data_IF_265408704671
#
_entry.id   IF_265408704671
#
_cell.length_a   1.000
_cell.length_b   1.000
_cell.length_c   1.000
_cell.angle_alpha   90.00
_cell.angle_beta   90.00
_cell.angle_gamma   90.00
#
_symmetry.space_group_name_H-M   'P 1'
#
loop_
_entity.id
_entity.type
_entity.pdbx_description
1 polymer ?
#
# COMPACT_ATOMS: atom_id res chain seq x y z
N UNK A 1 -6.53 29.76 12.79
CA UNK A 1 -5.51 28.76 12.98
C UNK A 1 -6.36 27.33 13.86
N UNK A 2 -5.54 26.31 13.23
CA UNK A 2 -5.51 25.05 14.06
C UNK A 2 -6.16 24.99 15.63
N UNK A 3 -6.94 24.62 16.35
CA UNK A 3 -6.87 24.63 17.86
C UNK A 3 -6.61 23.06 18.03
N UNK A 4 -5.12 23.13 18.57
CA UNK A 4 -4.77 21.73 18.83
C UNK A 4 -3.13 20.83 18.41
N UNK A 5 -2.55 20.07 18.62
CA UNK A 5 -1.61 19.65 18.16
C UNK A 5 -1.85 18.75 16.42
N UNK A 6 -1.22 19.63 15.60
CA UNK A 6 -1.30 19.50 13.96
C UNK A 6 -0.35 18.08 14.28
N UNK A 7 -1.42 16.65 13.80
CA UNK A 7 -0.86 15.45 13.55
C UNK A 7 -0.13 15.33 12.12
N UNK A 8 -0.74 15.95 10.95
CA UNK A 8 -0.47 15.39 9.33
C UNK A 8 -1.01 17.13 9.28
N UNK A 9 0.28 17.32 7.74
CA UNK A 9 -0.07 18.10 6.90
C UNK A 9 0.37 17.58 5.63
N UNK A 10 -0.91 17.87 4.04
CA UNK A 10 -0.49 17.68 3.10
C UNK A 10 -0.95 18.37 2.47
N UNK A 11 -0.69 18.77 0.85
CA UNK A 11 -0.89 19.77 -0.29
C UNK A 11 -2.00 18.77 -0.95
N UNK A 12 -3.09 19.34 -1.41
CA UNK A 12 -4.20 19.20 -1.71
C UNK A 12 -4.35 19.65 -3.37
N UNK A 13 -3.90 19.92 -4.70
CA UNK A 13 -4.22 20.70 -5.30
C UNK A 13 -3.57 22.24 -5.23
N UNK A 14 -4.32 23.35 -5.34
CA UNK A 14 -3.95 24.66 -4.40
C UNK A 14 -3.33 24.74 -2.82
N UNK A 15 -4.23 23.90 -2.42
CA UNK A 15 -5.17 23.83 -1.17
C UNK A 15 -4.10 23.18 -0.38
N UNK A 16 -3.59 23.65 1.54
CA UNK A 16 -3.00 22.67 2.40
C UNK A 16 -4.16 22.13 3.06
N UNK A 17 -3.95 21.15 3.20
CA UNK A 17 -4.32 20.02 3.88
C UNK A 17 -4.01 19.99 5.37
N UNK A 18 -4.75 20.45 6.96
CA UNK A 18 -4.05 20.38 7.96
C UNK A 18 -4.99 19.24 8.98
N UNK A 19 -4.54 18.24 9.81
CA UNK A 19 -5.00 17.37 10.68
C UNK A 19 -4.77 17.75 12.11
N UNK A 20 -5.40 18.59 12.82
CA UNK A 20 -5.21 18.81 14.36
C UNK A 20 -6.20 17.86 14.60
N UNK A 21 -5.86 16.97 15.24
CA UNK A 21 -6.36 15.65 16.15
C UNK A 21 -7.77 15.19 15.20
N UNK A 22 -8.52 15.22 15.34
CA UNK A 22 -9.76 14.37 14.68
C UNK A 22 -10.29 15.37 13.58
N UNK A 23 -9.66 16.98 13.69
CA UNK A 23 -10.33 18.10 12.77
C UNK A 23 -9.15 18.44 11.97
N UNK A 24 -9.86 18.10 10.61
CA UNK A 24 -8.82 18.09 9.08
C UNK A 24 -9.67 19.81 8.86
N UNK A 25 -8.76 20.81 8.32
CA UNK A 25 -9.24 21.87 7.88
C UNK A 25 -8.35 21.85 6.39
N UNK A 26 -9.23 22.50 5.29
CA UNK A 26 -8.26 22.96 3.94
C UNK A 26 -8.29 24.46 4.42
N UNK A 27 -7.18 24.64 3.77
CA UNK A 27 -6.57 25.93 3.82
C UNK A 27 -6.37 26.46 2.42
N UNK A 28 -6.58 28.14 2.13
CA UNK A 28 -6.48 28.09 1.15
C UNK A 28 -5.30 29.48 1.21
N UNK A 29 -4.14 29.86 0.76
CA UNK A 29 -3.72 30.76 0.45
C UNK A 29 -3.73 31.90 0.02
N UNK A 30 -3.88 32.96 0.67
CA UNK A 30 -4.25 34.60 -0.08
C UNK A 30 -2.64 34.93 -0.05
N UNK A 31 -2.69 35.52 -0.95
CA UNK A 31 -0.74 36.09 -1.88
C UNK A 31 -1.08 37.20 -1.36
N UNK A 32 -2.39 37.94 -1.54
CA UNK A 32 -2.40 39.25 -0.75
C UNK A 32 -2.29 39.58 0.32
N UNK A 33 -3.07 39.23 1.10
CA UNK A 33 -2.52 39.58 2.85
C UNK A 33 -1.65 38.36 3.41
N UNK A 34 -0.76 37.47 2.78
CA UNK A 34 0.04 36.33 2.79
C UNK A 34 -0.43 35.67 4.11
N UNK A 35 -1.74 34.83 4.09
CA UNK A 35 -2.36 34.26 5.01
C UNK A 35 -3.28 33.30 4.57
N UNK A 36 -3.54 32.16 5.10
CA UNK A 36 -4.04 31.06 4.94
C UNK A 36 -5.40 30.97 5.68
N UNK A 37 -6.38 30.98 4.51
CA UNK A 37 -7.94 31.02 5.18
C UNK A 37 -8.60 29.96 5.22
N UNK A 38 -9.31 29.54 6.32
CA UNK A 38 -9.85 27.65 5.91
C UNK A 38 -11.12 27.90 5.26
N UNK A 39 -10.92 26.82 4.27
CA UNK A 39 -12.28 26.88 3.39
C UNK A 39 -13.70 25.82 3.28
N UNK A 40 -12.97 24.50 3.85
CA UNK A 40 -13.55 23.42 4.16
C UNK A 40 -12.89 22.80 5.60
N UNK A 41 -14.03 22.11 5.88
CA UNK A 41 -13.65 21.24 7.72
C UNK A 41 -14.18 19.96 7.54
N UNK A 42 -13.88 19.07 7.90
CA UNK A 42 -14.33 17.43 8.00
C UNK A 42 -13.72 17.24 9.28
N UNK A 43 -14.70 16.62 9.95
CA UNK A 43 -14.16 15.51 11.31
C UNK A 43 -14.08 14.18 11.14
N UNK A 44 -12.98 14.04 10.92
CA UNK A 44 -12.86 12.44 11.62
C UNK A 44 -13.48 11.60 12.83
N UNK A 45 -12.91 10.08 12.70
CA UNK A 45 -13.57 9.35 13.49
C UNK A 45 -12.40 9.62 15.10
N UNK A 46 -11.28 9.50 15.08
CA UNK A 46 -10.53 9.75 15.88
C UNK A 46 -9.00 10.25 15.46
N UNK A 47 -8.19 10.71 16.23
CA UNK A 47 -6.78 11.21 15.67
C UNK A 47 -5.82 10.29 14.18
N UNK A 48 -5.83 11.50 13.43
CA UNK A 48 -5.05 11.01 12.74
C UNK A 48 -3.94 11.71 12.71
N UNK A 49 -3.20 10.48 12.15
CA UNK A 49 -1.72 10.22 12.17
C UNK A 49 -1.43 10.44 10.65
N UNK A 50 -1.71 10.31 10.00
CA UNK A 50 -0.87 10.30 8.69
C UNK A 50 -2.24 10.63 7.86
N UNK A 51 -1.53 11.44 6.76
CA UNK A 51 -2.51 11.77 5.12
C UNK A 51 -2.13 11.85 4.25
N UNK A 52 -2.26 10.82 3.36
CA UNK A 52 -2.04 10.64 1.80
C UNK A 52 -2.92 11.40 0.79
N UNK A 53 -2.53 11.92 0.10
CA UNK A 53 -2.96 12.33 -1.26
C UNK A 53 -2.63 12.70 -2.76
N UNK A 54 -3.76 11.63 -3.31
CA UNK A 54 -3.71 11.66 -4.81
C UNK A 54 -4.99 12.68 -5.59
N UNK A 55 -4.74 13.56 -6.41
CA UNK A 55 -5.46 14.84 -6.99
C UNK A 55 -6.25 15.40 -5.85
N UNK A 56 -7.59 14.89 -6.30
CA UNK A 56 -9.00 15.58 -5.22
C UNK A 56 -8.83 14.22 -3.93
N UNK A 57 -8.09 12.93 -3.99
CA UNK A 57 -8.59 12.48 -3.12
C UNK A 57 -7.74 12.32 -2.27
N UNK A 58 -8.06 12.11 -0.88
CA UNK A 58 -6.91 11.75 0.43
C UNK A 58 -7.64 10.58 1.27
N UNK A 59 -7.03 10.00 1.78
CA UNK A 59 -6.78 9.02 2.67
C UNK A 59 -6.09 9.80 3.94
N UNK A 60 -7.09 8.85 5.14
CA UNK A 60 -6.42 9.58 7.04
C UNK A 60 -6.27 8.31 7.15
N UNK A 61 -5.49 8.12 7.75
CA UNK A 61 -4.98 7.30 8.44
C UNK A 61 -4.94 7.29 10.30
N UNK A 62 -5.71 6.41 10.57
CA UNK A 62 -6.30 6.85 12.17
C UNK A 62 -5.40 6.24 13.05
N UNK A 63 -5.10 6.50 14.73
CA UNK A 63 -4.39 5.84 15.55
C UNK A 63 -5.65 4.54 15.94
N UNK A 64 -6.06 4.40 15.81
CA UNK A 64 -6.98 3.12 15.87
C UNK A 64 -7.96 2.78 15.27
N UNK A 65 -8.66 3.61 14.01
CA UNK A 65 -9.48 2.88 13.55
C UNK A 65 -9.11 2.98 12.19
N UNK A 66 -8.08 2.05 11.53
CA UNK A 66 -7.65 1.97 10.15
C UNK A 66 -7.26 3.61 9.64
N UNK A 67 -8.09 3.00 7.85
CA UNK A 67 -8.06 4.75 7.01
C UNK A 67 -9.41 4.73 7.16
N UNK A 68 -9.96 6.14 6.53
CA UNK A 68 -11.07 6.35 5.68
C UNK A 68 -10.53 7.30 4.36
N UNK A 69 -11.15 7.02 3.26
CA UNK A 69 -11.14 7.30 2.47
C UNK A 69 -11.79 8.31 1.94
N UNK A 70 -11.67 9.84 1.35
CA UNK A 70 -12.13 11.00 1.09
C UNK A 70 -12.09 11.57 -0.02
N UNK A 71 -12.94 12.55 -0.45
CA UNK A 71 -12.69 13.37 -1.76
C UNK A 71 -12.77 14.48 -1.39
N UNK A 72 -12.06 15.57 -1.73
CA UNK A 72 -12.32 16.74 -1.62
C UNK A 72 -13.26 17.07 -3.12
N UNK A 73 -14.00 18.39 -2.71
CA UNK A 73 -14.49 18.95 -3.77
C UNK A 73 -14.77 20.39 -3.92
N UNK A 74 -13.55 20.94 -4.70
CA UNK A 74 -13.38 22.48 -4.52
C UNK A 74 -14.98 23.56 -5.11
N UNK A 75 -15.37 22.54 -5.85
CA UNK A 75 -17.28 23.32 -6.45
C UNK A 75 -17.89 23.98 -5.00
N UNK A 76 -18.01 22.34 -4.29
CA UNK A 76 -18.81 22.65 -3.07
C UNK A 76 -18.06 23.25 -1.77
N UNK A 77 -16.78 23.63 -1.70
CA UNK A 77 -15.87 23.39 -0.59
C UNK A 77 -16.03 22.47 0.31
N UNK A 78 -16.15 21.36 0.51
CA UNK A 78 -16.39 20.13 1.20
C UNK A 78 -15.50 19.22 1.04
N UNK A 79 -16.04 18.06 2.16
CA UNK A 79 -15.15 16.73 1.72
C UNK A 79 -16.02 16.23 1.73
N UNK A 80 -15.75 14.69 1.15
CA UNK A 80 -17.25 13.88 1.36
C UNK A 80 -16.00 12.57 1.67
N UNK A 81 -16.93 11.87 2.16
CA UNK A 81 -16.54 10.36 2.71
C UNK A 81 -16.81 9.45 1.50
N UNK A 82 -15.97 8.76 0.72
CA UNK A 82 -16.47 7.78 0.08
C UNK A 82 -16.36 6.31 0.76
N UNK A 83 -15.47 6.02 1.50
CA UNK A 83 -15.50 4.73 2.14
C UNK A 83 -14.46 4.56 3.49
N UNK A 84 -14.86 3.95 3.78
CA UNK A 84 -13.68 3.22 4.89
C UNK A 84 -13.30 1.98 5.46
N UNK A 85 -11.97 1.62 5.83
CA UNK A 85 -12.00 0.46 6.27
C UNK A 85 -12.61 0.30 7.70
N UNK A 86 -13.40 -0.91 8.25
CA UNK A 86 -14.15 -0.73 9.27
C UNK A 86 -13.18 -2.45 10.20
N UNK A 87 -11.76 -2.72 9.94
CA UNK A 87 -11.01 -2.96 11.13
C UNK A 87 -10.18 -2.68 11.86
N UNK A 88 -10.37 -2.92 13.08
CA UNK A 88 -9.48 -1.66 13.78
C UNK A 88 -8.24 -1.91 13.50
N UNK A 89 -7.19 -1.50 13.18
CA UNK A 89 -6.05 -1.04 12.84
C UNK A 89 -4.97 0.23 13.52
N UNK A 90 -4.12 -0.13 14.01
CA UNK A 90 -3.14 1.39 14.32
C UNK A 90 -2.71 1.61 12.87
N UNK A 91 -2.58 2.60 12.21
CA UNK A 91 -1.93 2.57 11.35
C UNK A 91 -0.59 3.87 11.50
N UNK A 92 0.53 3.46 11.24
CA UNK A 92 1.63 4.34 11.11
C UNK A 92 1.83 4.77 10.09
N UNK A 93 1.55 4.33 8.71
CA UNK A 93 2.24 4.90 7.22
C UNK A 93 0.69 4.23 6.50
N UNK A 94 0.48 5.39 5.94
CA UNK A 94 -0.36 5.67 4.45
C UNK A 94 0.02 5.78 3.47
N UNK A 95 0.41 5.57 2.44
CA UNK A 95 0.42 6.04 0.90
C UNK A 95 -0.29 5.21 -0.21
N UNK A 96 -0.68 5.82 -1.75
CA UNK A 96 -1.23 5.29 -2.64
C UNK A 96 -0.17 4.47 -3.71
N UNK A 97 -0.82 3.65 -4.02
CA UNK A 97 -0.92 2.87 -5.37
C UNK A 97 -1.20 3.16 -6.67
N UNK A 98 -0.21 3.76 -8.04
CA UNK A 98 -1.33 4.23 -8.67
C UNK A 98 -0.42 2.96 -9.98
N UNK A 99 -1.84 2.61 -10.94
CA UNK A 99 -1.43 1.77 -11.58
C UNK A 99 -2.82 1.73 -12.81
N UNK A 100 -2.72 2.72 -13.53
CA UNK A 100 -3.79 3.14 -14.09
C UNK A 100 -4.86 1.95 -14.81
N UNK A 101 -6.03 1.40 -15.05
CA UNK A 101 -6.96 2.51 -14.48
C UNK A 101 -7.32 1.66 -12.39
N UNK A 102 -6.17 1.23 -12.29
CA UNK A 102 -6.57 0.98 -10.33
C UNK A 102 -5.69 1.81 -9.40
N UNK A 103 -5.96 2.06 -8.53
CA UNK A 103 -5.68 3.04 -7.24
C UNK A 103 -5.71 2.00 -5.86
N UNK A 104 -4.90 2.11 -5.82
CA UNK A 104 -4.59 1.09 -4.80
C UNK A 104 -4.14 2.13 -3.19
N UNK A 105 -4.82 2.08 -1.76
CA UNK A 105 -4.81 2.19 -0.53
C UNK A 105 -3.38 1.45 -0.04
N UNK A 106 -2.43 1.84 0.26
CA UNK A 106 -1.39 1.13 1.06
C UNK A 106 -1.52 1.52 2.63
N UNK A 107 -1.97 0.26 3.96
CA UNK A 107 -1.91 0.48 5.33
C UNK A 107 -0.88 0.01 5.59
N UNK A 108 0.32 1.32 6.41
CA UNK A 108 1.25 -0.07 7.55
C UNK A 108 0.70 -0.04 8.45
N UNK A 109 0.98 -1.25 9.52
CA UNK A 109 0.35 -1.37 11.10
C UNK A 109 1.57 -1.10 11.72
N UNK A 110 1.36 -0.89 12.91
CA UNK A 110 2.56 -1.20 14.42
C UNK A 110 2.92 -3.00 14.34
N UNK A 111 1.96 -3.86 14.00
CA UNK A 111 2.78 -5.11 13.75
C UNK A 111 3.48 -5.28 12.11
N UNK A 112 4.07 -4.19 12.04
CA UNK A 112 4.90 -4.48 10.58
C UNK A 112 4.34 -5.33 9.38
N UNK A 113 3.13 -5.36 9.65
CA UNK A 113 1.86 -5.62 8.11
C UNK A 113 1.94 -4.63 7.51
N UNK A 114 1.41 -4.91 6.35
CA UNK A 114 0.75 -4.04 5.08
C UNK A 114 -0.27 -4.40 5.39
N UNK A 115 -1.79 -3.66 4.28
CA UNK A 115 -3.04 -3.96 3.56
C UNK A 115 -2.68 -2.96 2.33
N UNK A 116 -3.32 -3.72 1.38
CA UNK A 116 -3.86 -3.05 -0.09
C UNK A 116 -4.80 -3.13 -0.30
N UNK A 117 -5.73 -2.05 0.35
CA UNK A 117 -7.14 -1.65 -0.06
C UNK A 117 -7.52 -0.71 -1.42
N UNK A 118 -8.51 -1.31 -1.50
CA UNK A 118 -9.31 -0.17 -3.12
C UNK A 118 -10.66 -0.09 -2.50
N UNK A 119 -11.37 0.81 -2.95
CA UNK A 119 -12.27 1.79 -3.65
C UNK A 119 -13.26 0.78 -4.67
N UNK A 120 -13.99 -0.13 -4.43
CA UNK A 120 -14.70 -0.99 -5.39
C UNK A 120 -16.70 -1.31 -5.07
N UNK A 121 -16.82 0.07 -5.42
CA UNK A 121 -18.52 -0.10 -4.56
C UNK A 121 -19.28 -0.96 -5.22
N UNK A 122 -18.79 -1.74 -6.46
CA UNK A 122 -19.17 -2.53 -7.29
C UNK A 122 -19.03 -3.85 -6.83
N UNK A 123 -18.56 -4.11 -5.69
CA UNK A 123 -18.09 -5.26 -4.92
C UNK A 123 -19.32 -5.64 -3.94
N UNK A 124 -19.80 -6.72 -3.52
CA UNK A 124 -20.48 -7.22 -2.42
C UNK A 124 -19.80 -7.08 -1.29
N UNK A 125 -18.48 -7.26 -1.09
CA UNK A 125 -17.71 -7.03 -0.24
C UNK A 125 -17.42 -5.66 0.19
N UNK A 126 -17.74 -4.64 -0.16
CA UNK A 126 -17.57 -3.56 0.09
C UNK A 126 -19.03 -2.75 0.64
N UNK A 127 -20.21 -3.83 0.94
CA UNK A 127 -21.31 -3.02 1.41
C UNK A 127 -21.72 -1.84 0.98
N UNK A 128 -22.20 -2.01 -0.25
CA UNK A 128 -23.04 -1.15 -0.87
C UNK A 128 -21.98 0.00 -1.28
N UNK A 129 -20.44 0.27 -1.36
CA UNK A 129 -19.19 1.70 -1.55
C UNK A 129 -19.06 1.86 -0.03
N UNK A 130 -19.77 1.60 0.83
CA UNK A 130 -18.91 2.40 2.10
C UNK A 130 -17.91 1.54 2.86
N UNK A 131 -17.50 0.47 2.11
CA UNK A 131 -16.21 0.00 2.86
C UNK A 131 -15.13 -0.70 1.80
N UNK A 132 -13.85 -0.57 2.21
CA UNK A 132 -12.67 -0.42 1.44
C UNK A 132 -12.60 -2.28 1.23
N UNK A 133 -12.50 -2.34 0.67
CA UNK A 133 -12.06 -4.08 0.13
C UNK A 133 -10.46 -4.39 0.72
N UNK A 134 -10.35 -5.13 1.01
CA UNK A 134 -8.72 -5.44 1.26
C UNK A 134 -8.74 -6.72 -0.06
N UNK A 135 -7.68 -6.15 -0.89
CA UNK A 135 -7.31 -6.98 -1.79
C UNK A 135 -5.79 -7.76 -1.63
N UNK A 136 -5.22 -7.58 -1.13
CA UNK A 136 -4.05 -8.04 -0.47
C UNK A 136 -3.65 -7.94 1.27
N UNK A 137 -2.78 -8.40 1.78
CA UNK A 137 -2.36 -8.19 2.88
C UNK A 137 -0.37 -8.86 2.76
N UNK A 138 0.22 -8.92 3.38
CA UNK A 138 1.55 -8.78 4.02
C UNK A 138 2.29 -8.67 5.13
N UNK A 139 3.19 -9.31 5.67
CA UNK A 139 3.91 -9.18 6.88
C UNK A 139 5.21 -9.34 6.17
N UNK A 140 5.97 -7.60 6.66
CA UNK A 140 6.96 -7.02 6.19
C UNK A 140 8.33 -7.77 7.42
N UNK A 141 7.86 -7.89 8.63
CA UNK A 141 8.79 -8.43 9.33
C UNK A 141 9.46 -7.41 10.55
N UNK A 142 8.64 -5.87 10.31
CA UNK A 142 8.97 -4.83 10.89
C UNK A 142 8.34 -3.61 10.77
N UNK A 143 7.52 -2.54 12.14
CA UNK A 143 6.64 -1.51 11.55
C UNK A 143 7.14 -0.77 10.76
N UNK A 144 6.22 -0.47 9.84
CA UNK A 144 6.16 0.69 8.54
C UNK A 144 6.46 2.09 9.45
N UNK A 145 7.52 3.05 9.53
CA UNK A 145 7.86 4.29 10.03
C UNK A 145 7.21 4.97 8.97
N UNK A 146 7.43 5.31 7.50
CA UNK A 146 7.10 5.84 6.56
C UNK A 146 7.06 5.14 5.49
N UNK A 147 6.10 5.64 4.14
CA UNK A 147 6.37 5.28 2.85
C UNK A 147 6.54 6.54 2.20
N UNK A 148 7.15 6.74 1.34
CA UNK A 148 7.36 7.54 0.30
C UNK A 148 6.86 7.61 -1.33
N UNK A 149 5.74 7.52 -2.30
CA UNK A 149 5.47 7.89 -3.36
C UNK A 149 6.75 7.27 -4.22
N UNK A 150 6.57 6.41 -5.05
CA UNK A 150 7.96 6.11 -5.76
C UNK A 150 7.50 6.10 -7.47
N UNK A 151 7.57 7.08 -8.40
CA UNK A 151 7.42 6.69 -9.49
C UNK A 151 8.32 5.65 -10.00
N UNK A 152 7.39 4.71 -10.56
CA UNK A 152 8.10 3.80 -10.90
C UNK A 152 8.04 4.40 -13.15
N UNK A 153 9.48 3.45 -13.61
CA UNK A 153 9.57 3.54 -14.99
C UNK A 153 8.37 2.78 -15.55
N UNK A 154 7.58 3.57 -16.53
CA UNK A 154 6.51 2.54 -17.50
C UNK A 154 7.54 2.78 -18.66
N UNK A 155 7.44 1.31 -19.43
CA UNK A 155 7.97 0.83 -20.46
C UNK A 155 6.65 1.14 -21.78
N UNK A 156 5.61 1.14 -21.42
CA UNK A 156 4.91 0.49 -22.28
C UNK A 156 3.49 1.76 -22.57
N UNK A 157 3.06 3.01 -21.83
CA UNK A 157 2.53 3.95 -21.67
C UNK A 157 2.71 5.11 -20.82
N UNK A 158 2.37 6.58 -21.57
CA UNK A 158 2.59 7.74 -20.92
C UNK A 158 1.78 8.01 -19.62
N UNK A 159 1.20 6.75 -19.12
CA UNK A 159 0.16 7.05 -18.06
C UNK A 159 1.26 6.80 -16.45
N UNK A 160 1.61 7.73 -15.64
CA UNK A 160 1.78 7.76 -14.25
C UNK A 160 1.80 6.60 -13.57
N UNK A 161 2.41 5.78 -13.28
CA UNK A 161 3.02 5.25 -12.58
C UNK A 161 3.68 4.91 -11.13
N UNK A 162 2.60 4.75 -10.10
CA UNK A 162 3.41 4.94 -8.90
C UNK A 162 3.42 3.83 -7.68
N UNK A 163 4.59 3.11 -7.41
CA UNK A 163 5.02 2.40 -6.19
C UNK A 163 4.87 3.27 -4.88
N UNK A 164 5.47 2.70 -3.60
CA UNK A 164 5.75 3.06 -2.52
C UNK A 164 7.19 2.35 -2.19
N UNK A 165 8.06 3.47 -2.14
CA UNK A 165 9.06 3.23 -0.76
C UNK A 165 8.47 2.76 0.16
N UNK A 166 9.03 2.00 0.85
CA UNK A 166 8.63 1.70 2.02
C UNK A 166 9.76 1.80 3.05
N UNK A 167 10.08 2.39 4.31
CA UNK A 167 11.09 2.27 5.23
C UNK A 167 10.16 1.63 6.36
N UNK A 168 11.25 1.03 6.91
CA UNK A 168 10.98 0.67 8.14
C UNK A 168 11.65 0.70 9.55
N UNK A 169 10.93 1.18 10.74
CA UNK A 169 11.48 1.23 12.13
C UNK A 169 13.21 0.62 12.57
N UNK A 170 13.29 -0.42 11.76
CA UNK A 170 14.59 -1.52 11.97
C UNK A 170 16.11 -0.84 11.11
N UNK A 171 15.09 0.32 10.07
CA UNK A 171 16.19 0.73 8.90
C UNK A 171 16.49 -0.35 7.60
N UNK A 172 15.25 -1.04 7.45
CA UNK A 172 15.18 -1.57 6.34
C UNK A 172 14.35 -0.70 5.74
N UNK A 173 14.49 -0.57 3.84
CA UNK A 173 14.20 -0.23 3.16
C UNK A 173 13.39 -0.83 2.14
N UNK A 174 12.15 -0.79 1.56
CA UNK A 174 11.70 -1.92 0.25
C UNK A 174 10.86 -0.99 -0.44
N UNK A 175 10.54 -1.82 -1.46
CA UNK A 175 9.86 -0.76 -2.86
C UNK A 175 8.28 -2.14 -2.89
N UNK A 176 7.17 -1.66 -2.78
CA UNK A 176 6.12 -2.43 -3.33
C UNK A 176 5.89 -1.57 -4.72
N UNK A 177 6.04 -2.38 -5.55
CA UNK A 177 5.46 -2.11 -6.45
C UNK A 177 3.97 -2.64 -7.52
N UNK A 178 3.17 -2.13 -8.37
CA UNK A 178 1.97 -2.71 -9.01
C UNK A 178 3.01 -3.82 -10.19
N UNK A 179 2.19 -4.77 -10.17
CA UNK A 179 2.57 -5.84 -10.98
C UNK A 179 1.72 -6.41 -12.49
N UNK A 180 2.34 -6.58 -13.61
CA UNK A 180 0.90 -7.03 -14.56
C UNK A 180 0.93 -8.51 -13.96
N UNK A 181 -0.45 -8.74 -13.95
CA UNK A 181 -1.20 -10.30 -13.78
C UNK A 181 -0.70 -11.14 -14.05
N UNK A 182 -0.06 -11.36 -15.44
CA UNK A 182 0.70 -12.04 -15.67
C UNK A 182 2.05 -12.44 -15.49
N UNK A 183 2.46 -11.56 -15.14
CA UNK A 183 4.05 -11.62 -14.36
C UNK A 183 3.88 -11.70 -12.83
N UNK A 184 2.63 -10.88 -12.28
CA UNK A 184 2.38 -11.78 -11.00
C UNK A 184 2.09 -12.97 -10.84
N UNK A 185 1.29 -14.04 -11.76
CA UNK A 185 1.00 -15.08 -11.33
C UNK A 185 1.95 -16.14 -11.85
N UNK A 186 3.06 -15.73 -12.75
CA UNK A 186 4.62 -16.31 -12.80
C UNK A 186 5.44 -16.37 -11.81
N UNK A 187 5.53 -15.18 -11.28
CA UNK A 187 6.10 -15.42 -10.05
C UNK A 187 5.68 -16.04 -8.49
N UNK A 188 4.31 -16.01 -8.85
CA UNK A 188 3.57 -16.56 -7.59
C UNK A 188 3.74 -18.06 -7.70
N UNK A 189 3.66 -18.54 -8.63
CA UNK A 189 3.86 -20.05 -9.23
C UNK A 189 5.09 -20.39 -8.33
N UNK A 190 6.55 -19.51 -9.44
CA UNK A 190 7.47 -19.79 -8.94
C UNK A 190 8.10 -19.62 -7.38
N UNK A 191 7.39 -18.26 -6.74
CA UNK A 191 7.21 -18.51 -5.39
C UNK A 191 7.11 -19.80 -4.77
N UNK A 192 6.12 -20.26 -4.98
CA UNK A 192 5.71 -21.77 -4.60
C UNK A 192 6.42 -22.45 -4.39
N UNK A 193 7.19 -23.00 -5.65
CA UNK A 193 8.04 -24.16 -5.62
C UNK A 193 9.20 -23.65 -4.62
N UNK A 194 9.41 -22.39 -5.03
CA UNK A 194 10.53 -21.72 -4.17
C UNK A 194 10.57 -22.18 -2.54
N UNK A 195 9.33 -21.71 -1.95
CA UNK A 195 9.00 -22.11 -0.55
C UNK A 195 9.59 -23.47 -0.04
N UNK A 196 8.80 -24.60 -1.03
CA UNK A 196 9.53 -25.91 -0.81
C UNK A 196 10.77 -26.52 -1.13
N UNK A 197 11.19 -26.18 -2.32
CA UNK A 197 12.57 -27.11 -3.07
C UNK A 197 13.80 -26.30 -2.66
N UNK A 198 13.27 -25.18 -1.90
CA UNK A 198 15.42 -24.56 -1.53
C UNK A 198 15.05 -24.26 -0.08
N UNK A 199 16.22 -24.78 0.78
CA UNK A 199 16.71 -24.65 2.09
C UNK A 199 16.25 -23.42 2.46
N UNK A 200 16.17 -23.03 3.44
CA UNK A 200 15.94 -21.76 3.99
C UNK A 200 16.36 -21.57 5.80
N UNK A 201 17.01 -20.43 5.58
CA UNK A 201 17.78 -20.19 7.10
C UNK A 201 16.75 -20.74 8.44
N UNK A 202 17.79 -21.53 9.23
CA UNK A 202 16.97 -21.86 10.33
C UNK A 202 15.67 -22.41 9.94
N UNK A 203 15.50 -23.04 8.89
CA UNK A 203 14.51 -24.35 8.70
C UNK A 203 12.87 -23.25 8.77
N UNK A 204 13.23 -21.96 8.53
CA UNK A 204 12.03 -21.25 9.08
C UNK A 204 11.37 -20.84 7.21
N UNK A 205 10.10 -21.42 7.15
CA UNK A 205 8.93 -21.15 5.63
C UNK A 205 8.76 -19.82 6.14
N UNK A 206 9.24 -19.17 4.42
CA UNK A 206 9.14 -18.12 4.22
C UNK A 206 7.67 -17.56 3.94
N UNK A 207 6.65 -18.46 3.37
CA UNK A 207 5.56 -18.40 2.97
C UNK A 207 4.64 -17.76 4.38
N UNK A 208 4.84 -18.58 5.26
CA UNK A 208 4.94 -18.39 7.16
C UNK A 208 5.10 -17.00 7.96
N UNK A 209 6.56 -16.82 7.24
CA UNK A 209 6.70 -15.43 7.99
C UNK A 209 6.15 -14.80 7.13
N UNK A 210 5.83 -14.51 5.97
CA UNK A 210 4.72 -13.45 5.52
C UNK A 210 3.33 -13.30 5.86
N UNK A 211 2.89 -14.53 6.55
CA UNK A 211 1.59 -14.18 6.71
C UNK A 211 1.03 -12.89 7.86
N UNK A 212 -0.06 -12.03 7.58
CA UNK A 212 -0.45 -11.17 8.06
C UNK A 212 -0.73 -12.02 9.93
N UNK A 213 -0.20 -10.59 10.77
CA UNK A 213 -0.33 -10.70 12.13
C UNK A 213 -1.54 -9.77 12.33
N UNK A 214 -2.40 -10.52 12.90
CA UNK A 214 -3.70 -9.71 13.66
C UNK A 214 -3.80 -9.62 15.08
N UNK A 215 -3.67 -8.55 15.94
CA UNK A 215 -3.76 -8.62 17.47
C UNK A 215 -5.05 -8.98 17.92
N UNK A 216 -6.37 -9.24 17.06
CA UNK A 216 -7.52 -9.49 16.94
C UNK A 216 -7.71 -11.19 17.71
N UNK A 217 -8.58 -11.56 18.79
CA UNK A 217 -8.73 -12.87 18.39
C UNK A 217 -9.05 -13.94 17.21
N UNK A 218 -7.97 -14.84 17.49
CA UNK A 218 -8.34 -15.36 16.06
C UNK A 218 -9.53 -15.44 15.39
N UNK A 219 -10.90 -15.53 16.10
CA UNK A 219 -12.23 -16.11 15.97
C UNK A 219 -12.58 -14.74 14.91
N UNK A 220 -12.36 -13.74 15.11
CA UNK A 220 -12.39 -12.26 14.63
C UNK A 220 -11.54 -12.00 13.33
N UNK A 221 -10.27 -12.44 13.64
CA UNK A 221 -9.30 -12.22 12.22
C UNK A 221 -9.43 -13.35 11.41
N UNK A 222 -10.50 -14.81 11.63
CA UNK A 222 -10.56 -15.46 10.46
C UNK A 222 -11.95 -14.59 9.35
N UNK A 223 -12.78 -13.48 10.06
CA UNK A 223 -14.02 -13.15 9.36
C UNK A 223 -13.12 -12.09 7.83
N UNK A 224 -11.93 -12.10 7.57
CA UNK A 224 -11.34 -11.19 7.19
C UNK A 224 -10.80 -11.91 5.42
N UNK A 225 -10.46 -13.01 6.06
CA UNK A 225 -10.37 -13.80 5.04
C UNK A 225 -8.17 -13.88 4.61
N UNK A 226 -7.93 -14.55 4.29
CA UNK A 226 -6.15 -14.55 4.09
C UNK A 226 -6.65 -13.74 2.32
N UNK A 227 -5.65 -12.60 2.10
CA UNK A 227 -5.53 -11.77 1.21
C UNK A 227 -4.43 -12.06 0.35
N UNK A 228 -4.30 -12.91 -0.56
CA UNK A 228 -3.05 -12.92 -1.38
C UNK A 228 -3.05 -11.92 -2.33
N UNK A 229 -1.90 -11.20 -2.61
CA UNK A 229 -1.51 -10.41 -3.44
C UNK A 229 -0.04 -9.67 -3.85
N UNK A 230 0.48 -9.73 -2.58
CA UNK A 230 1.97 -9.29 -2.80
C UNK A 230 2.99 -10.36 -2.75
N UNK A 231 4.05 -10.40 -3.79
CA UNK A 231 5.32 -11.29 -3.51
C UNK A 231 6.44 -10.87 -2.86
N UNK A 232 6.96 -11.97 -2.54
CA UNK A 232 8.09 -11.76 -1.80
C UNK A 232 9.53 -11.92 -2.61
N UNK A 233 9.90 -10.53 -2.36
CA UNK A 233 11.39 -10.37 -3.37
C UNK A 233 12.12 -10.71 -3.01
N UNK A 234 12.56 -11.36 -1.46
CA UNK A 234 13.67 -11.13 -0.83
C UNK A 234 13.71 -12.58 -1.13
N UNK A 235 12.51 -13.59 -1.17
CA UNK A 235 12.50 -14.83 -1.74
C UNK A 235 12.72 -15.30 -3.64
N UNK A 236 12.28 -14.42 -4.69
CA UNK A 236 12.23 -14.38 -5.59
C UNK A 236 13.71 -14.12 -6.25
N UNK A 237 14.11 -12.66 -6.11
CA UNK A 237 15.60 -12.80 -6.50
C UNK A 237 16.79 -13.73 -5.65
N UNK A 238 16.33 -14.83 -4.73
CA UNK A 238 17.14 -15.71 -5.15
C UNK A 238 17.48 -16.52 -5.92
N UNK A 239 16.42 -16.69 -6.59
CA UNK A 239 16.30 -17.74 -8.38
C UNK A 239 17.84 -17.20 -9.33
N UNK A 240 17.79 -15.64 -9.22
CA UNK A 240 18.76 -15.18 -10.13
C UNK A 240 20.03 -16.02 -9.64
N UNK A 241 20.14 -16.51 -8.16
CA UNK A 241 21.68 -16.31 -7.64
C UNK A 241 21.66 -18.27 -7.79
N UNK A 242 20.93 -19.15 -8.19
CA UNK A 242 20.94 -20.50 -7.92
C UNK A 242 21.83 -20.85 -9.15
N UNK A 243 22.68 -21.94 -9.30
CA UNK A 243 22.76 -23.17 -10.38
C UNK A 243 21.77 -23.37 -11.48
N UNK A 244 22.02 -23.09 -12.69
CA UNK A 244 21.17 -22.84 -14.05
C UNK A 244 20.35 -24.26 -14.16
N UNK A 245 20.79 -25.44 -13.60
CA UNK A 245 20.43 -26.56 -13.87
C UNK A 245 19.16 -26.53 -12.87
N UNK A 246 19.58 -26.13 -11.51
CA UNK A 246 18.04 -26.08 -10.78
C UNK A 246 17.16 -24.51 -11.78
N UNK A 247 17.15 -23.62 -11.88
CA UNK A 247 16.58 -22.96 -12.21
C UNK A 247 15.83 -23.94 -13.48
N UNK A 248 16.34 -24.23 -14.50
CA UNK A 248 15.52 -24.99 -15.40
C UNK A 248 14.49 -26.31 -14.60
N UNK A 249 15.53 -26.75 -13.62
CA UNK A 249 14.12 -27.71 -12.67
C UNK A 249 12.77 -26.70 -12.32
N UNK A 250 13.48 -26.16 -11.36
CA UNK A 250 12.11 -25.45 -10.98
C UNK A 250 11.25 -24.49 -11.56
N UNK A 251 11.62 -23.80 -13.50
CA UNK A 251 11.09 -23.50 -14.29
C UNK A 251 9.76 -24.36 -14.62
N UNK A 252 10.90 -25.76 -14.90
CA UNK A 252 9.94 -26.86 -15.51
C UNK A 252 9.00 -27.21 -14.69
N UNK A 253 8.80 -27.23 -13.31
CA UNK A 253 7.64 -27.87 -12.48
C UNK A 253 6.39 -26.84 -12.43
N UNK A 254 6.84 -25.34 -13.04
CA UNK A 254 5.91 -24.26 -13.18
C UNK A 254 5.30 -24.55 -14.69
N UNK A 255 5.78 -25.17 -15.49
CA UNK A 255 5.33 -25.16 -16.79
C UNK A 255 6.08 -23.62 -17.81
N UNK A 256 7.26 -22.93 -17.11
CA UNK A 256 7.76 -21.79 -17.62
C UNK A 256 9.06 -21.86 -18.46
N UNK A 257 9.46 -20.94 -19.14
CA UNK A 257 10.87 -21.04 -19.28
C UNK A 257 11.51 -20.15 -18.34
N UNK A 258 13.18 -20.18 -18.25
CA UNK A 258 13.52 -19.68 -17.32
C UNK A 258 14.09 -17.98 -17.76
N UNK A 259 13.97 -17.34 -18.99
CA UNK A 259 14.25 -16.27 -19.77
C UNK A 259 12.92 -15.76 -19.66
N UNK A 260 11.57 -16.37 -19.49
CA UNK A 260 10.59 -15.46 -18.89
C UNK A 260 10.35 -15.01 -17.62
N UNK A 261 11.18 -16.18 -16.76
CA UNK A 261 11.22 -15.59 -15.19
C UNK A 261 11.76 -14.72 -15.08
N UNK A 262 13.18 -14.48 -15.88
CA UNK A 262 14.54 -13.47 -15.39
C UNK A 262 14.01 -12.13 -16.24
N UNK A 263 13.44 -12.10 -17.13
CA UNK A 263 12.85 -11.27 -18.14
C UNK A 263 11.34 -10.34 -16.54
N UNK A 264 10.81 -11.55 -16.49
CA UNK A 264 9.81 -10.57 -14.98
C UNK A 264 10.76 -10.28 -14.08
N UNK A 265 11.53 -10.73 -13.62
CA UNK A 265 12.39 -10.00 -12.84
C UNK A 265 13.49 -8.84 -13.17
N UNK A 266 13.83 -8.72 -14.19
CA UNK A 266 14.14 -7.50 -14.57
C UNK A 266 13.28 -6.77 -14.95
N UNK A 267 12.04 -7.19 -15.24
CA UNK A 267 10.89 -5.58 -15.89
C UNK A 267 10.69 -4.81 -14.10
N UNK A 268 10.86 -5.86 -13.22
CA UNK A 268 10.70 -5.27 -12.23
C UNK A 268 11.64 -4.18 -11.36
N UNK A 269 12.78 -4.48 -11.62
CA UNK A 269 14.16 -3.83 -11.57
C UNK A 269 14.21 -2.34 -12.49
N UNK A 270 13.92 -2.99 -13.17
CA UNK A 270 14.23 -1.67 -14.55
C UNK A 270 12.76 -0.61 -14.26
N UNK A 271 11.78 -0.87 -13.43
CA UNK A 271 10.25 -0.22 -13.16
C UNK A 271 10.87 0.72 -12.20
N UNK A 272 11.65 0.37 -11.34
CA UNK A 272 11.84 0.24 -9.70
C UNK A 272 13.41 1.21 -9.79
N UNK A 273 13.89 1.61 -10.49
CA UNK A 273 14.90 2.74 -11.41
C UNK A 273 16.17 1.82 -10.08
N UNK A 274 16.39 0.91 -9.94
CA UNK A 274 17.80 0.20 -9.59
C UNK A 274 18.91 -0.11 -10.34
N UNK A 275 18.79 0.16 -11.79
CA UNK A 275 19.46 0.13 -13.06
C UNK A 275 19.63 1.20 -13.73
#
# INVERSE_FOLDING_TARGET
>A
MCAGPVGAVAQISRYVATAAAASITILEWDPKSDSLRPVGIYEASQYVVTMSVVKTFLVLGDVMNSVQFLMWRDEDRSINQLAKDYEPTQVYATVFLVDQPSLGIVVGDSSGNIKILRYAPQLLASRGGHRLVCDADFHIGAPVGAFGPQRLRNNKLNAPRFGAAVGGLDGSVALLAPLEERAFRRLYALQGVMCNALEHGAGVNPRGARLFRSQLPAAAAAEGGRMKGVLDGALLWRFVSLPAQVQCELTRAIGTTVDAVLLSLLDVDAQAGML
#
